data_IF_052530379495
#
_entry.id   IF_052530379495
#
_cell.length_a   1.000
_cell.length_b   1.000
_cell.length_c   1.000
_cell.angle_alpha   90.00
_cell.angle_beta   90.00
_cell.angle_gamma   90.00
#
_symmetry.space_group_name_H-M   'P 1'
#
loop_
_entity.id
_entity.type
_entity.pdbx_description
1 polymer ?
#
# COMPACT_ATOMS: atom_id res chain seq x y z
N UNK A 1 -7.46 -29.32 2.77
CA UNK A 1 -5.81 -28.59 2.35
C UNK A 1 -6.76 -28.15 0.72
N UNK A 2 -6.92 -26.89 0.77
CA UNK A 2 -7.10 -26.08 -0.70
C UNK A 2 -6.27 -25.74 -0.93
N UNK A 3 -6.02 -25.83 -2.30
CA UNK A 3 -5.01 -25.78 -3.25
C UNK A 3 -5.20 -24.07 -3.77
N UNK A 4 -5.00 -22.85 -3.19
CA UNK A 4 -4.88 -21.46 -3.36
C UNK A 4 -4.16 -21.48 -4.27
N UNK A 5 -4.06 -21.94 -6.02
CA UNK A 5 -3.31 -21.27 -7.10
C UNK A 5 -3.62 -19.83 -7.51
N UNK A 6 -3.25 -18.67 -7.51
CA UNK A 6 -3.43 -17.30 -8.00
C UNK A 6 -3.34 -17.39 -9.16
N UNK A 7 -2.84 -18.64 -10.64
CA UNK A 7 -3.17 -18.40 -11.46
C UNK A 7 -4.29 -19.13 -11.70
N UNK A 8 -5.12 -17.88 -12.48
CA UNK A 8 -6.13 -18.26 -13.26
C UNK A 8 -7.87 -18.57 -13.16
N UNK A 9 -8.63 -17.82 -12.30
CA UNK A 9 -9.58 -18.23 -11.86
C UNK A 9 -10.91 -18.60 -13.30
N UNK A 10 -10.94 -19.36 -13.91
CA UNK A 10 -11.58 -20.11 -14.63
C UNK A 10 -13.05 -20.68 -14.51
N UNK A 11 -14.06 -20.14 -14.74
CA UNK A 11 -15.29 -20.31 -13.81
C UNK A 11 -15.89 -21.63 -13.94
N UNK A 12 -16.23 -22.24 -13.41
CA UNK A 12 -16.45 -23.94 -12.89
C UNK A 12 -17.83 -24.90 -13.67
N UNK A 13 -18.14 -23.30 -14.42
CA UNK A 13 -19.23 -23.82 -14.77
C UNK A 13 -19.83 -22.89 -16.07
N UNK A 14 -20.17 -22.82 -17.24
CA UNK A 14 -21.23 -22.21 -18.34
C UNK A 14 -22.26 -22.57 -18.44
N UNK A 15 -23.32 -21.12 -17.97
CA UNK A 15 -24.89 -21.80 -18.75
C UNK A 15 -25.81 -22.82 -18.34
N UNK A 16 -26.14 -22.57 -17.02
CA UNK A 16 -27.13 -23.42 -16.72
C UNK A 16 -28.53 -22.64 -16.05
N UNK A 17 -29.17 -21.44 -16.63
CA UNK A 17 -30.07 -20.86 -16.67
C UNK A 17 -31.31 -20.87 -17.56
N UNK A 18 -32.00 -20.74 -17.38
CA UNK A 18 -33.74 -21.12 -17.94
C UNK A 18 -33.78 -20.23 -18.67
N UNK A 19 -33.70 -20.31 -20.26
CA UNK A 19 -33.93 -18.98 -21.41
C UNK A 19 -34.88 -19.15 -21.57
N UNK A 20 -35.76 -17.82 -21.26
CA UNK A 20 -37.26 -17.82 -21.38
C UNK A 20 -37.50 -17.34 -22.84
N UNK A 21 -36.77 -16.34 -23.48
CA UNK A 21 -37.13 -15.87 -24.84
C UNK A 21 -35.69 -15.18 -25.49
N UNK A 22 -35.28 -16.18 -26.29
CA UNK A 22 -33.95 -15.98 -27.00
C UNK A 22 -32.86 -16.00 -26.21
N UNK A 23 -32.23 -14.48 -26.03
CA UNK A 23 -30.96 -14.81 -24.92
C UNK A 23 -31.48 -14.45 -23.45
N UNK A 24 -32.07 -13.61 -23.30
CA UNK A 24 -32.46 -13.24 -21.82
C UNK A 24 -33.43 -14.54 -20.77
N UNK A 25 -33.09 -14.63 -19.25
CA UNK A 25 -33.15 -15.29 -18.22
C UNK A 25 -34.08 -14.61 -17.77
N UNK A 26 -34.64 -15.23 -16.96
CA UNK A 26 -35.99 -15.22 -15.85
C UNK A 26 -34.88 -14.06 -14.55
N UNK A 27 -33.62 -13.90 -14.54
CA UNK A 27 -33.21 -13.41 -13.72
C UNK A 27 -32.74 -11.65 -14.21
N UNK A 28 -32.99 -11.60 -15.76
CA UNK A 28 -33.09 -10.58 -16.49
C UNK A 28 -34.50 -9.44 -16.73
N UNK A 29 -35.25 -10.31 -16.23
CA UNK A 29 -36.81 -10.04 -16.69
C UNK A 29 -37.33 -9.75 -15.15
N UNK A 30 -36.45 -10.07 -13.91
CA UNK A 30 -36.47 -9.62 -12.59
C UNK A 30 -35.69 -8.43 -12.58
N UNK A 31 -34.84 -7.99 -13.21
CA UNK A 31 -33.69 -6.80 -13.04
C UNK A 31 -34.62 -5.49 -13.38
N UNK A 32 -35.13 -6.12 -14.77
CA UNK A 32 -35.85 -4.97 -15.22
C UNK A 32 -36.93 -4.49 -14.85
N UNK A 33 -37.92 -5.41 -13.76
CA UNK A 33 -38.96 -5.20 -13.42
C UNK A 33 -38.96 -4.54 -12.03
N UNK A 34 -37.63 -5.18 -11.19
CA UNK A 34 -37.53 -4.73 -10.44
C UNK A 34 -37.69 -3.07 -9.56
N UNK A 35 -37.13 -2.21 -10.32
CA UNK A 35 -36.84 -0.52 -9.92
C UNK A 35 -38.40 -0.31 -9.93
N UNK A 36 -39.68 -0.98 -10.95
CA UNK A 36 -40.69 -0.29 -10.89
C UNK A 36 -41.34 -0.85 -10.09
N UNK A 37 -41.08 -2.17 -9.69
CA UNK A 37 -41.15 -1.93 -8.17
C UNK A 37 -41.29 -1.64 -6.80
N UNK A 38 -40.20 -1.43 -6.65
CA UNK A 38 -39.34 -0.72 -5.71
C UNK A 38 -40.31 1.03 -6.05
N UNK A 39 -40.56 1.83 -6.80
CA UNK A 39 -41.21 2.99 -7.01
C UNK A 39 -42.73 2.35 -6.69
N UNK A 40 -43.77 1.98 -7.30
CA UNK A 40 -44.80 1.58 -6.59
C UNK A 40 -44.98 1.21 -4.85
N UNK A 41 -44.17 0.54 -4.57
CA UNK A 41 -44.25 0.01 -3.23
C UNK A 41 -43.56 1.67 -2.48
N UNK A 42 -42.51 2.49 -2.62
CA UNK A 42 -42.13 3.57 -1.83
C UNK A 42 -43.02 4.25 -2.05
N UNK A 43 -44.18 4.58 -3.30
CA UNK A 43 -45.05 5.45 -3.10
C UNK A 43 -46.59 5.10 -2.16
N UNK A 44 -46.69 3.63 -2.31
CA UNK A 44 -47.60 2.78 -1.34
C UNK A 44 -47.55 2.91 0.28
N UNK A 45 -46.29 2.57 0.62
CA UNK A 45 -45.70 2.74 2.12
C UNK A 45 -45.73 3.98 2.50
N UNK A 46 -44.43 4.85 1.75
CA UNK A 46 -44.47 6.28 2.39
C UNK A 46 -45.15 7.22 1.95
N UNK A 47 -45.78 7.15 0.98
CA UNK A 47 -46.57 8.40 1.03
C UNK A 47 -48.26 8.51 1.39
N UNK A 48 -49.17 9.59 2.14
CA UNK A 48 -50.45 9.23 2.63
C UNK A 48 -51.40 9.14 1.57
N UNK A 49 -52.53 8.66 1.69
CA UNK A 49 -53.45 8.00 0.07
C UNK A 49 -54.25 9.91 -0.14
N UNK A 50 -54.23 10.57 0.61
CA UNK A 50 -54.88 11.65 0.74
C UNK A 50 -54.05 13.15 -0.07
N UNK A 51 -52.65 12.77 -0.07
CA UNK A 51 -51.72 13.81 -0.53
C UNK A 51 -51.63 14.14 -2.07
N UNK A 52 -52.24 15.42 -1.88
CA UNK A 52 -52.24 16.29 -3.40
C UNK A 52 -51.15 17.67 -3.05
N UNK A 53 -50.73 17.49 -4.33
CA UNK A 53 -49.64 18.37 -4.77
C UNK A 53 -50.02 19.07 -6.15
N UNK A 54 -50.88 20.02 -6.07
CA UNK A 54 -50.98 21.16 -7.02
C UNK A 54 -52.70 20.55 -7.25
N UNK A 55 -53.37 19.88 -6.30
CA UNK A 55 -54.35 19.41 -6.68
C UNK A 55 -54.46 18.04 -7.67
N UNK A 56 -53.29 17.79 -7.96
CA UNK A 56 -53.45 16.30 -8.29
C UNK A 56 -52.90 15.17 -7.23
N UNK A 57 -53.07 13.84 -6.99
CA UNK A 57 -53.07 12.87 -6.17
C UNK A 57 -51.72 12.40 -6.61
N UNK A 58 -51.09 12.29 -5.36
CA UNK A 58 -49.68 11.75 -5.95
C UNK A 58 -49.55 10.55 -6.26
N UNK A 59 -50.37 9.91 -5.58
CA UNK A 59 -50.81 8.04 -6.07
C UNK A 59 -51.28 8.11 -7.48
N UNK A 60 -51.45 9.32 -8.49
CA UNK A 60 -51.79 8.56 -10.04
C UNK A 60 -50.17 8.88 -10.67
N UNK A 61 -49.11 9.24 -9.97
CA UNK A 61 -48.16 9.41 -10.54
C UNK A 61 -47.18 7.94 -10.32
N UNK A 62 -47.77 7.12 -9.79
CA UNK A 62 -46.83 5.46 -9.46
C UNK A 62 -46.56 5.24 -10.40
N UNK A 63 -47.69 4.58 -11.38
CA UNK A 63 -47.51 3.82 -12.36
C UNK A 63 -47.37 4.48 -13.58
N UNK A 64 -46.87 6.09 -13.75
CA UNK A 64 -45.92 6.60 -15.10
C UNK A 64 -44.51 6.60 -14.55
N UNK A 65 -44.25 6.55 -13.34
CA UNK A 65 -42.84 6.59 -12.71
C UNK A 65 -42.49 5.27 -12.85
N UNK A 66 -42.97 3.80 -12.28
CA UNK A 66 -43.03 3.06 -12.44
C UNK A 66 -42.58 2.54 -13.77
N UNK A 67 -43.26 2.55 -15.02
CA UNK A 67 -43.23 2.50 -16.37
C UNK A 67 -41.88 2.95 -16.59
N UNK A 68 -41.43 4.27 -16.49
CA UNK A 68 -40.18 4.76 -16.56
C UNK A 68 -39.11 4.00 -15.95
N UNK A 69 -39.31 3.76 -14.73
CA UNK A 69 -38.22 2.85 -14.13
C UNK A 69 -37.88 1.85 -14.37
N UNK A 70 -39.36 0.80 -15.32
CA UNK A 70 -38.80 -0.10 -16.18
C UNK A 70 -38.40 -0.19 -17.35
N UNK A 71 -38.65 0.86 -17.63
CA UNK A 71 -37.91 0.93 -19.03
C UNK A 71 -36.13 1.20 -19.00
N UNK A 72 -36.33 2.35 -17.72
CA UNK A 72 -34.60 1.66 -17.10
C UNK A 72 -33.98 0.71 -16.80
N UNK A 73 -34.66 -0.19 -16.26
CA UNK A 73 -34.52 -1.73 -15.87
C UNK A 73 -34.00 -2.20 -17.34
N UNK A 74 -35.18 -2.50 -17.92
CA UNK A 74 -34.52 -2.64 -19.26
C UNK A 74 -33.43 -2.44 -20.39
N UNK A 75 -32.87 -1.10 -20.13
CA UNK A 75 -32.29 -0.25 -20.90
C UNK A 75 -30.96 -1.34 -20.25
N UNK A 76 -30.47 -1.34 -18.75
CA UNK A 76 -30.09 -1.39 -17.96
C UNK A 76 -29.63 -3.14 -18.40
N UNK A 77 -31.09 -4.23 -18.68
CA UNK A 77 -30.48 -5.63 -19.26
C UNK A 77 -30.11 -5.30 -20.51
N UNK A 78 -30.57 -4.59 -21.44
CA UNK A 78 -29.64 -4.30 -22.68
C UNK A 78 -28.36 -4.20 -23.19
N UNK A 79 -27.92 -3.19 -22.19
CA UNK A 79 -26.46 -2.77 -22.11
C UNK A 79 -25.38 -3.94 -21.48
N UNK A 80 -26.11 -4.80 -20.89
CA UNK A 80 -25.55 -5.72 -20.07
C UNK A 80 -24.59 -6.47 -21.00
N UNK A 81 -23.39 -6.54 -20.81
CA UNK A 81 -22.49 -7.63 -21.71
C UNK A 81 -23.05 -8.90 -22.09
N UNK A 82 -22.89 -9.28 -23.04
CA UNK A 82 -23.12 -10.71 -23.44
C UNK A 82 -22.17 -11.90 -22.63
N UNK A 83 -21.42 -11.83 -22.07
CA UNK A 83 -20.93 -12.69 -21.38
C UNK A 83 -21.42 -13.12 -19.52
N UNK A 84 -21.92 -11.89 -19.18
CA UNK A 84 -22.26 -11.79 -17.93
C UNK A 84 -24.01 -12.06 -17.94
N UNK A 85 -24.81 -12.41 -17.04
CA UNK A 85 -26.17 -12.23 -16.60
C UNK A 85 -25.91 -10.46 -15.85
N UNK A 86 -27.57 -9.80 -16.15
CA UNK A 86 -27.52 -8.79 -15.62
C UNK A 86 -27.25 -8.71 -13.94
N UNK A 87 -27.96 -9.78 -13.62
CA UNK A 87 -28.08 -10.11 -11.84
C UNK A 87 -26.45 -10.44 -11.77
N UNK A 88 -25.42 -11.00 -12.66
CA UNK A 88 -24.32 -11.50 -11.49
C UNK A 88 -23.61 -9.50 -11.99
N UNK A 89 -24.02 -9.11 -13.36
CA UNK A 89 -23.06 -7.84 -13.12
C UNK A 89 -23.64 -6.58 -12.35
N UNK A 90 -24.79 -6.55 -11.55
CA UNK A 90 -25.53 -5.89 -10.73
C UNK A 90 -24.87 -6.18 -9.33
N UNK A 91 -24.71 -7.18 -8.91
CA UNK A 91 -23.69 -7.79 -7.94
C UNK A 91 -22.29 -7.48 -8.12
N UNK A 92 -21.62 -7.33 -8.94
CA UNK A 92 -20.00 -7.14 -9.71
C UNK A 92 -20.09 -5.70 -9.70
N UNK A 93 -21.26 -4.85 -9.41
CA UNK A 93 -21.01 -3.27 -9.10
C UNK A 93 -21.35 -2.86 -8.32
N UNK A 94 -22.20 -3.77 -7.22
CA UNK A 94 -22.51 -3.50 -6.03
C UNK A 94 -21.23 -3.69 -4.77
N UNK A 95 -20.89 -5.18 -5.66
CA UNK A 95 -19.68 -5.97 -4.44
C UNK A 95 -18.24 -5.13 -4.76
N UNK A 96 -18.43 -4.29 -6.33
CA UNK A 96 -16.91 -3.34 -6.18
C UNK A 96 -16.99 -2.09 -5.46
N UNK A 97 -18.49 -1.59 -5.59
CA UNK A 97 -18.89 -0.14 -4.54
C UNK A 97 -18.71 -0.26 -3.11
N UNK A 98 -19.31 -1.49 -2.34
CA UNK A 98 -18.92 -2.17 -1.36
C UNK A 98 -17.75 -2.45 -0.77
N UNK A 99 -16.82 -2.85 -2.05
CA UNK A 99 -15.75 -3.48 -1.71
C UNK A 99 -14.86 -2.84 -0.62
N UNK A 100 -14.77 -3.19 0.77
CA UNK A 100 -13.66 -2.94 1.64
C UNK A 100 -12.22 -2.62 1.14
N UNK A 101 -11.91 -1.25 1.28
CA UNK A 101 -10.41 -0.60 0.77
C UNK A 101 -9.48 -0.80 1.39
N UNK A 102 -9.90 -1.09 2.60
CA UNK A 102 -9.19 -1.25 3.84
C UNK A 102 -9.43 -2.68 4.71
N UNK A 103 -8.40 -3.19 4.60
CA UNK A 103 -7.96 -4.78 5.50
C UNK A 103 -7.33 -4.53 7.11
N UNK A 104 -8.04 -5.10 7.56
CA UNK A 104 -8.05 -5.37 9.45
C UNK A 104 -6.36 -5.43 9.68
N UNK A 105 -5.58 -5.25 10.41
CA UNK A 105 -4.30 -5.53 10.43
C UNK A 105 -3.66 -7.24 10.15
N UNK A 106 -4.56 -7.95 11.07
CA UNK A 106 -4.43 -9.34 11.19
C UNK A 106 -4.86 -10.27 9.29
N UNK A 107 -5.83 -9.31 8.74
CA UNK A 107 -5.89 -9.82 8.20
C UNK A 107 -4.75 -9.31 6.72
N UNK A 108 -4.50 -8.16 6.79
CA UNK A 108 -3.46 -7.78 6.11
C UNK A 108 -1.84 -8.30 6.45
N UNK A 109 -1.37 -9.13 8.10
CA UNK A 109 -0.23 -10.08 7.92
C UNK A 109 -0.18 -11.41 7.02
N UNK A 110 -1.41 -11.84 6.54
CA UNK A 110 -1.52 -12.67 5.83
C UNK A 110 -0.59 -12.46 4.44
N UNK A 111 -0.81 -11.15 3.73
CA UNK A 111 0.18 -10.39 2.75
C UNK A 111 1.27 -10.19 3.08
N UNK A 112 1.25 -9.31 3.87
CA UNK A 112 2.50 -7.91 4.34
C UNK A 112 3.45 -8.78 5.16
N UNK A 113 3.32 -10.38 5.59
CA UNK A 113 4.42 -10.57 6.93
C UNK A 113 4.50 -9.65 7.63
N UNK A 114 4.00 -8.55 8.09
CA UNK A 114 4.66 -7.26 9.08
C UNK A 114 3.96 -7.96 10.15
N UNK A 115 4.63 -8.26 11.68
CA UNK A 115 4.04 -8.43 13.08
C UNK A 115 3.90 -7.18 13.39
N UNK A 116 4.89 -6.34 13.72
CA UNK A 116 5.09 -4.93 14.51
C UNK A 116 6.23 -4.33 13.87
N UNK A 117 5.78 -2.84 14.14
CA UNK A 117 7.06 -1.43 13.99
C UNK A 117 7.19 -1.17 15.31
N UNK A 118 8.49 -1.57 15.57
CA UNK A 118 8.97 -0.38 16.75
C UNK A 118 9.42 1.04 15.96
N UNK A 119 8.96 2.02 16.13
CA UNK A 119 9.16 3.67 16.06
C UNK A 119 10.52 3.93 16.59
N UNK A 120 10.72 3.52 17.74
CA UNK A 120 11.77 4.44 18.92
C UNK A 120 13.06 3.72 18.90
N UNK A 121 13.22 2.26 18.05
CA UNK A 121 14.13 1.80 17.95
C UNK A 121 14.21 1.09 16.74
N UNK A 122 13.76 1.98 15.47
CA UNK A 122 14.14 2.01 13.69
C UNK A 122 14.21 0.60 13.28
N UNK A 123 12.91 -0.15 13.59
CA UNK A 123 12.70 -1.82 13.57
C UNK A 123 11.52 -1.91 12.69
N UNK A 124 11.51 -3.02 12.03
CA UNK A 124 10.11 -3.47 11.62
C UNK A 124 10.10 -5.28 11.82
N UNK A 125 9.40 -5.71 12.41
CA UNK A 125 9.32 -7.08 13.17
C UNK A 125 8.22 -7.92 12.13
N UNK A 126 8.80 -8.64 11.49
CA UNK A 126 8.15 -9.47 10.56
C UNK A 126 6.89 -10.81 11.60
N UNK A 127 6.46 -12.13 11.29
CA UNK A 127 5.77 -12.83 11.46
C UNK A 127 6.68 -13.95 11.96
N UNK A 128 7.55 -13.93 11.09
CA UNK A 128 8.43 -14.95 11.79
C UNK A 128 9.86 -14.85 12.70
N UNK A 129 9.41 -13.57 13.12
CA UNK A 129 10.21 -13.27 14.30
C UNK A 129 11.69 -12.68 13.75
N UNK A 130 11.89 -12.44 12.27
CA UNK A 130 13.09 -11.79 11.83
C UNK A 130 12.45 -10.26 12.19
N UNK A 131 13.70 -9.56 12.60
CA UNK A 131 13.53 -7.78 12.84
C UNK A 131 14.32 -7.33 11.06
N UNK A 132 14.17 -6.40 10.74
CA UNK A 132 14.60 -5.80 9.94
C UNK A 132 14.55 -4.04 9.55
N UNK A 133 15.64 -3.64 8.58
CA UNK A 133 15.46 -2.28 8.57
C UNK A 133 16.11 -1.46 7.23
N UNK A 134 15.86 -0.46 6.57
CA UNK A 134 16.29 -0.12 5.61
C UNK A 134 17.44 0.99 5.27
N UNK A 135 18.10 0.86 4.66
CA UNK A 135 19.51 1.96 4.00
C UNK A 135 18.62 2.61 2.60
N UNK A 136 18.25 3.94 2.63
CA UNK A 136 18.58 4.60 1.77
C UNK A 136 19.34 4.95 0.96
N UNK A 137 19.77 4.84 -0.53
CA UNK A 137 21.06 4.64 -1.15
C UNK A 137 20.64 5.58 -2.38
N UNK A 138 21.58 7.08 -2.62
CA UNK A 138 21.36 8.30 -3.47
C UNK A 138 22.78 7.66 -3.92
N UNK A 139 22.90 7.00 -5.12
CA UNK A 139 23.82 7.30 -6.02
C UNK A 139 24.13 8.03 -6.66
N UNK A 140 25.33 8.45 -7.16
CA UNK A 140 26.36 8.96 -8.09
C UNK A 140 25.30 9.21 -9.58
N UNK A 141 25.56 10.47 -9.86
CA UNK A 141 24.75 10.54 -11.55
C UNK A 141 25.86 9.97 -12.45
N UNK A 142 25.85 8.97 -13.11
CA UNK A 142 26.74 8.09 -14.01
C UNK A 142 26.22 8.27 -15.66
N UNK A 143 25.64 9.93 -16.17
CA UNK A 143 24.86 10.04 -17.24
C UNK A 143 25.93 10.51 -18.11
N UNK A 144 27.23 10.79 -17.74
CA UNK A 144 28.39 11.50 -18.30
C UNK A 144 29.51 10.57 -17.97
N UNK A 145 29.83 9.85 -17.53
CA UNK A 145 30.80 9.22 -16.61
C UNK A 145 31.31 8.27 -17.47
N UNK A 146 32.88 8.25 -18.09
CA UNK A 146 33.54 7.39 -18.37
C UNK A 146 33.83 6.11 -17.99
N UNK A 147 34.08 5.10 -19.21
CA UNK A 147 34.18 3.85 -18.93
C UNK A 147 35.06 3.33 -17.58
N UNK A 148 36.17 4.25 -17.14
CA UNK A 148 36.90 4.08 -15.99
C UNK A 148 36.27 4.57 -14.89
N UNK A 149 35.70 5.33 -14.52
CA UNK A 149 35.07 5.89 -13.89
C UNK A 149 33.91 5.12 -13.20
N UNK A 150 33.15 4.15 -14.43
CA UNK A 150 31.81 3.01 -14.17
C UNK A 150 32.87 1.78 -13.85
N UNK A 151 33.85 1.76 -14.37
CA UNK A 151 34.78 0.05 -13.76
C UNK A 151 35.07 0.52 -12.14
N UNK A 152 35.85 1.57 -12.03
CA UNK A 152 36.00 2.23 -10.33
C UNK A 152 34.75 1.98 -9.20
N UNK A 153 33.50 2.88 -9.86
CA UNK A 153 32.56 2.42 -9.27
C UNK A 153 31.94 1.05 -9.59
N UNK A 154 31.75 0.17 -9.97
CA UNK A 154 31.68 -1.36 -9.95
C UNK A 154 32.49 -2.40 -9.00
N UNK A 155 33.83 -1.52 -9.22
CA UNK A 155 35.27 -2.55 -8.41
C UNK A 155 34.41 -2.15 -6.92
N UNK A 156 34.68 -0.99 -6.83
CA UNK A 156 33.92 -0.26 -5.14
C UNK A 156 33.03 -0.90 -4.30
N UNK A 157 31.81 -1.43 -5.53
CA UNK A 157 30.48 -1.86 -5.15
C UNK A 157 30.91 -3.14 -4.64
N UNK A 158 31.46 -4.00 -5.58
CA UNK A 158 31.95 -5.24 -5.42
C UNK A 158 32.71 -5.38 -4.30
N UNK A 159 33.68 -4.54 -4.21
CA UNK A 159 34.52 -4.77 -2.78
C UNK A 159 33.31 -4.44 -1.26
N UNK A 160 32.55 -3.90 -1.82
CA UNK A 160 31.55 -3.46 -0.46
C UNK A 160 30.37 -5.29 -0.68
N UNK A 161 30.52 -5.49 -1.18
CA UNK A 161 29.64 -6.61 -0.99
C UNK A 161 30.96 -7.89 -0.35
N UNK A 162 32.01 -7.72 -1.01
CA UNK A 162 32.48 -8.91 -0.55
C UNK A 162 33.34 -8.73 1.20
N UNK A 163 33.20 -7.50 1.09
CA UNK A 163 34.38 -7.09 3.00
C UNK A 163 33.02 -6.72 4.07
N UNK A 164 31.97 -5.89 3.67
CA UNK A 164 31.12 -5.81 4.65
C UNK A 164 29.52 -6.25 5.02
N UNK A 165 29.34 -7.31 3.33
CA UNK A 165 28.05 -8.08 3.54
C UNK A 165 28.42 -9.53 3.98
N UNK A 166 28.56 -9.95 4.94
CA UNK A 166 28.38 -11.24 5.80
C UNK A 166 27.53 -11.71 5.62
N UNK A 167 26.01 -10.84 5.36
CA UNK A 167 24.79 -11.27 6.03
C UNK A 167 24.24 -11.21 4.99
N UNK A 168 22.69 -11.80 5.12
CA UNK A 168 21.63 -11.57 4.11
C UNK A 168 21.28 -10.12 3.85
N UNK A 169 21.15 -9.54 2.62
CA UNK A 169 20.41 -8.18 2.18
C UNK A 169 19.54 -8.67 0.68
N UNK A 170 18.68 -7.58 0.82
CA UNK A 170 18.00 -7.20 -0.38
C UNK A 170 18.34 -5.66 -0.79
N UNK A 171 18.57 -6.05 -2.22
CA UNK A 171 18.29 -4.29 -2.80
C UNK A 171 17.13 -4.44 -3.60
N UNK A 172 16.20 -2.87 -3.16
CA UNK A 172 14.69 -2.88 -3.61
C UNK A 172 15.20 -1.20 -4.10
N UNK A 173 14.69 -1.30 -5.75
CA UNK A 173 14.65 -0.28 -6.45
C UNK A 173 13.23 -0.15 -6.61
N UNK A 174 12.53 1.38 -6.71
CA UNK A 174 11.16 1.45 -6.56
C UNK A 174 11.17 3.32 -7.58
N UNK A 175 10.27 3.34 -7.64
CA UNK A 175 9.83 4.93 -8.73
C UNK A 175 9.10 5.67 -7.77
N UNK A 176 8.99 7.22 -7.49
CA UNK A 176 8.37 7.76 -6.70
C UNK A 176 7.85 8.63 -7.48
N UNK A 177 7.07 8.85 -7.48
CA UNK A 177 5.75 10.32 -8.65
C UNK A 177 7.23 11.44 -8.19
N UNK A 178 7.62 12.63 -8.96
CA UNK A 178 8.49 13.67 -8.64
C UNK A 178 7.45 14.80 -8.05
N UNK A 179 7.62 15.10 -6.77
CA UNK A 179 6.73 16.15 -6.16
C UNK A 179 6.75 18.02 -6.39
N UNK A 180 5.59 17.46 -7.77
CA UNK A 180 5.75 18.88 -8.46
C UNK A 180 5.10 19.87 -7.73
N UNK A 181 4.37 19.98 -7.17
CA UNK A 181 3.68 21.04 -6.25
C UNK A 181 4.86 21.35 -5.28
N UNK A 182 5.90 20.58 -4.70
CA UNK A 182 6.92 21.31 -3.42
C UNK A 182 7.87 22.27 -4.76
N UNK A 183 7.67 21.41 -5.73
CA UNK A 183 9.67 22.26 -6.75
C UNK A 183 8.47 23.34 -7.54
N UNK A 184 7.20 23.69 -7.53
CA UNK A 184 6.72 24.40 -7.90
C UNK A 184 5.98 25.90 -7.11
N UNK A 185 5.88 25.60 -5.87
CA UNK A 185 5.51 26.20 -4.73
C UNK A 185 6.52 27.07 -4.51
N UNK A 186 8.03 26.63 -4.94
CA UNK A 186 9.17 27.40 -4.51
C UNK A 186 9.32 28.71 -5.68
N UNK A 187 8.85 28.28 -7.11
CA UNK A 187 8.83 29.75 -7.93
C UNK A 187 7.22 30.43 -7.53
N UNK A 188 6.31 29.77 -7.51
CA UNK A 188 5.23 30.25 -6.82
C UNK A 188 5.04 31.66 -5.91
N UNK A 189 6.11 31.12 -5.03
CA UNK A 189 6.68 32.43 -3.65
C UNK A 189 7.37 33.16 -3.95
N UNK A 190 7.95 33.40 -5.05
CA UNK A 190 8.76 34.19 -5.31
C UNK A 190 7.58 35.06 -6.22
N UNK A 191 6.74 35.16 -6.53
CA UNK A 191 5.93 36.00 -7.54
C UNK A 191 5.12 37.08 -5.88
N UNK A 192 5.46 36.95 -4.93
CA UNK A 192 5.63 37.74 -4.26
C UNK A 192 6.79 38.79 -3.78
N UNK A 193 8.41 38.07 -4.13
CA UNK A 193 9.46 38.86 -3.98
C UNK A 193 9.26 40.21 -4.58
N UNK A 194 10.18 40.76 -3.85
CA UNK A 194 9.90 42.62 -4.27
C UNK A 194 10.81 42.68 -5.51
N UNK A 195 11.48 41.93 -5.82
CA UNK A 195 12.54 41.75 -7.42
C UNK A 195 11.75 41.57 -8.26
N UNK A 196 10.60 40.53 -7.92
CA UNK A 196 9.70 39.77 -9.16
C UNK A 196 8.56 40.84 -9.33
N UNK A 197 7.99 41.83 -8.17
CA UNK A 197 7.08 42.31 -8.47
C UNK A 197 7.70 43.47 -9.49
N UNK A 198 8.63 44.15 -8.94
CA UNK A 198 9.44 45.56 -9.80
C UNK A 198 9.44 45.10 -11.51
N UNK A 199 9.52 43.90 -11.67
CA UNK A 199 9.97 43.38 -12.71
C UNK A 199 8.99 42.29 -13.96
N UNK A 200 8.23 42.98 -14.63
CA UNK A 200 6.80 42.45 -15.44
C UNK A 200 6.92 41.57 -16.17
N UNK A 201 8.98 40.92 -16.58
CA UNK A 201 9.24 40.01 -17.75
C UNK A 201 9.92 39.08 -16.67
N UNK A 202 10.38 39.47 -15.19
CA UNK A 202 10.50 38.06 -14.70
C UNK A 202 9.65 37.34 -13.74
N UNK A 203 8.57 38.26 -13.60
CA UNK A 203 7.31 38.04 -13.10
C UNK A 203 6.33 36.45 -14.23
N UNK A 204 6.37 37.53 -15.53
CA UNK A 204 6.00 36.37 -16.62
C UNK A 204 6.21 35.58 -16.85
N UNK A 205 8.33 35.39 -16.82
CA UNK A 205 8.98 34.31 -17.16
C UNK A 205 8.42 32.63 -15.93
N UNK A 206 8.54 33.46 -14.36
CA UNK A 206 7.97 33.01 -13.66
C UNK A 206 6.80 31.90 -13.74
N UNK A 207 5.50 33.08 -14.06
CA UNK A 207 4.37 32.57 -14.71
C UNK A 207 4.32 31.55 -15.76
N UNK A 208 5.09 31.62 -16.90
CA UNK A 208 5.00 30.79 -18.11
C UNK A 208 5.54 29.18 -17.71
N UNK A 209 6.78 29.06 -16.80
CA UNK A 209 7.68 28.60 -16.48
C UNK A 209 6.89 27.30 -15.70
N UNK A 210 5.97 28.05 -14.54
CA UNK A 210 4.99 27.32 -13.57
C UNK A 210 4.47 26.74 -14.63
N UNK A 211 3.35 27.30 -15.63
CA UNK A 211 2.28 27.05 -16.45
C UNK A 211 2.79 25.87 -17.22
N UNK A 212 3.74 25.82 -18.19
CA UNK A 212 4.61 24.95 -18.73
C UNK A 212 4.88 23.61 -18.04
N UNK A 213 5.56 23.72 -17.07
CA UNK A 213 5.83 22.68 -16.51
C UNK A 213 5.05 21.94 -15.96
N UNK A 214 4.00 22.16 -15.43
CA UNK A 214 2.39 21.31 -15.06
C UNK A 214 2.30 21.06 -16.24
N UNK A 215 1.78 21.26 -17.24
CA UNK A 215 1.14 20.38 -18.37
C UNK A 215 2.33 19.17 -19.03
N UNK A 216 3.76 20.09 -18.89
CA UNK A 216 4.95 18.99 -19.08
C UNK A 216 4.55 18.00 -18.66
N UNK A 217 4.52 17.82 -16.86
CA UNK A 217 4.82 16.73 -16.08
C UNK A 217 3.53 15.55 -16.13
N UNK A 218 2.01 16.34 -16.48
CA UNK A 218 1.34 15.73 -16.65
C UNK A 218 1.35 14.20 -18.01
N UNK A 219 1.78 15.11 -18.69
CA UNK A 219 2.30 14.29 -20.22
C UNK A 219 3.55 13.09 -19.88
N UNK A 220 4.36 13.73 -19.15
CA UNK A 220 5.85 13.04 -19.67
C UNK A 220 5.62 11.81 -18.05
N UNK A 221 4.95 12.00 -17.20
CA UNK A 221 4.77 10.91 -15.51
C UNK A 221 6.32 11.06 -15.17
N UNK A 222 7.14 12.45 -15.43
CA UNK A 222 8.24 12.05 -14.58
C UNK A 222 8.62 11.36 -13.07
N UNK A 223 8.98 10.38 -12.85
CA UNK A 223 9.26 9.15 -11.67
C UNK A 223 10.93 9.57 -11.35
N UNK A 224 11.16 9.74 -9.99
CA UNK A 224 12.26 9.56 -9.68
C UNK A 224 12.36 8.24 -9.28
N UNK A 225 13.90 7.77 -9.44
CA UNK A 225 14.32 6.32 -8.87
C UNK A 225 15.09 6.35 -7.61
N UNK A 226 14.58 5.63 -6.71
CA UNK A 226 14.83 5.35 -5.36
C UNK A 226 15.19 4.43 -5.15
N UNK A 227 16.56 3.62 -4.36
CA UNK A 227 17.52 2.75 -4.29
C UNK A 227 17.62 2.63 -2.89
N UNK A 228 16.97 1.12 -1.97
CA UNK A 228 16.68 0.93 -0.64
C UNK A 228 17.36 -0.46 -0.11
N UNK A 229 18.09 -0.54 0.44
CA UNK A 229 19.32 -1.72 1.15
C UNK A 229 18.21 -2.39 1.95
N UNK A 230 17.69 -3.48 2.20
CA UNK A 230 16.61 -4.47 3.18
C UNK A 230 17.78 -5.05 3.80
N UNK A 231 17.75 -4.68 5.16
CA UNK A 231 18.40 -5.59 5.67
C UNK A 231 17.94 -6.03 7.02
N UNK A 232 17.85 -7.92 6.58
CA UNK A 232 16.84 -8.31 8.16
C UNK A 232 18.38 -8.77 8.84
N UNK A 233 17.78 -9.23 10.21
CA UNK A 233 18.30 -10.20 11.01
C UNK A 233 17.50 -11.48 11.94
N UNK A 234 17.64 -12.52 11.45
CA UNK A 234 16.72 -13.28 12.04
C UNK A 234 17.21 -13.83 12.97
N UNK A 235 16.33 -14.93 14.14
CA UNK A 235 16.70 -14.91 15.21
C UNK A 235 17.32 -16.09 15.62
N UNK A 236 17.97 -17.21 14.35
CA UNK A 236 19.13 -18.06 14.46
C UNK A 236 20.21 -17.50 14.03
N UNK A 237 20.71 -15.91 14.06
CA UNK A 237 21.92 -15.55 13.55
C UNK A 237 22.41 -14.83 14.71
N UNK A 238 21.35 -14.53 15.83
CA UNK A 238 22.08 -14.20 17.34
C UNK A 238 21.93 -14.98 17.96
N UNK A 239 23.49 -15.35 18.81
CA UNK A 239 23.60 -16.21 20.16
C UNK A 239 23.35 -15.48 20.84
N UNK A 240 22.62 -16.01 21.73
CA UNK A 240 22.46 -15.05 23.30
C UNK A 240 23.06 -15.74 24.18
N UNK A 241 23.72 -14.47 24.78
CA UNK A 241 24.53 -14.71 25.99
C UNK A 241 24.53 -15.80 27.29
N UNK A 242 23.28 -15.68 27.71
CA UNK A 242 22.36 -16.71 28.62
C UNK A 242 22.23 -17.88 28.44
N UNK A 243 22.46 -18.16 26.95
CA UNK A 243 21.93 -19.64 26.40
C UNK A 243 22.83 -20.28 26.38
N UNK A 244 24.42 -19.60 26.01
CA UNK A 244 25.14 -20.42 26.58
C UNK A 244 25.93 -20.66 27.75
N UNK A 245 25.22 -20.47 29.03
CA UNK A 245 25.63 -20.51 30.17
C UNK A 245 24.13 -21.38 30.74
N UNK A 246 23.16 -21.61 30.32
CA UNK A 246 21.75 -22.49 30.24
C UNK A 246 22.44 -23.80 29.58
N UNK A 247 22.93 -23.41 28.31
CA UNK A 247 23.51 -24.95 27.31
C UNK A 247 24.58 -25.49 28.83
N UNK A 248 25.16 -24.94 29.03
CA UNK A 248 26.32 -25.23 29.80
C UNK A 248 25.36 -26.40 31.33
N UNK A 249 24.90 -25.54 31.90
CA UNK A 249 24.22 -26.23 33.01
C UNK A 249 23.35 -27.09 32.59
N UNK A 250 22.14 -27.21 31.48
CA UNK A 250 21.34 -27.77 31.07
C UNK A 250 22.00 -29.16 31.14
N UNK A 251 23.19 -29.36 30.75
CA UNK A 251 24.02 -30.87 30.45
C UNK A 251 24.02 -31.55 31.96
N UNK A 252 23.15 -31.14 32.74
CA UNK A 252 22.72 -32.04 34.11
C UNK A 252 21.63 -32.60 33.88
N UNK A 253 21.53 -33.72 33.72
CA UNK A 253 20.29 -34.34 33.47
C UNK A 253 19.12 -34.49 34.64
N UNK A 254 19.14 -33.66 35.55
CA UNK A 254 18.05 -33.14 36.88
C UNK A 254 17.95 -31.63 37.01
N UNK A 255 19.00 -31.09 36.95
CA UNK A 255 18.74 -29.44 36.97
C UNK A 255 18.31 -28.77 35.60
N UNK A 256 18.83 -29.05 34.66
CA UNK A 256 18.13 -28.61 32.97
C UNK A 256 16.56 -28.57 32.54
N UNK A 257 16.01 -29.12 33.46
CA UNK A 257 14.39 -28.90 33.62
C UNK A 257 13.75 -27.94 34.12
N UNK A 258 14.62 -27.63 35.47
CA UNK A 258 14.18 -26.32 36.34
C UNK A 258 14.64 -24.85 35.71
N UNK A 259 16.50 -25.04 34.97
CA UNK A 259 17.24 -24.11 35.00
C UNK A 259 16.96 -23.58 33.62
N UNK A 260 16.21 -24.12 32.32
CA UNK A 260 15.58 -23.99 31.45
C UNK A 260 14.60 -23.06 31.67
N UNK A 261 13.73 -23.07 32.24
CA UNK A 261 12.11 -22.35 32.27
C UNK A 261 12.68 -21.09 33.16
N UNK A 262 13.71 -21.12 34.16
CA UNK A 262 14.09 -19.87 34.92
C UNK A 262 14.94 -19.16 33.90
N UNK A 263 15.75 -19.64 33.11
CA UNK A 263 16.52 -19.01 32.31
C UNK A 263 16.06 -18.88 30.53
N UNK A 264 14.93 -19.15 30.11
CA UNK A 264 14.43 -19.12 28.80
C UNK A 264 15.02 -17.52 28.93
N UNK A 265 15.32 -16.58 28.13
CA UNK A 265 15.60 -15.34 27.86
C UNK A 265 14.01 -15.17 27.51
N UNK A 266 14.16 -14.17 28.21
CA UNK A 266 12.40 -13.26 28.07
C UNK A 266 12.34 -12.78 26.74
N UNK A 267 11.39 -12.59 25.89
CA UNK A 267 11.04 -12.72 24.68
C UNK A 267 11.58 -10.90 24.22
N UNK A 268 11.45 -10.38 25.41
CA UNK A 268 12.05 -9.00 25.02
C UNK A 268 13.69 -8.91 25.32
N UNK A 269 14.23 -9.76 25.85
CA UNK A 269 15.85 -9.62 25.82
C UNK A 269 16.30 -9.91 24.39
N UNK A 270 15.64 -11.38 24.14
CA UNK A 270 16.04 -11.79 22.47
C UNK A 270 15.76 -10.80 21.39
N UNK A 271 14.47 -10.26 21.84
CA UNK A 271 14.33 -8.82 20.75
C UNK A 271 14.85 -7.92 20.85
N UNK A 272 15.57 -7.25 21.65
CA UNK A 272 16.91 -5.98 22.17
C UNK A 272 18.08 -6.70 21.71
N UNK A 273 18.31 -7.89 21.31
CA UNK A 273 19.54 -8.48 20.95
C UNK A 273 19.31 -8.69 19.25
N UNK A 274 18.38 -8.92 18.79
CA UNK A 274 18.08 -8.86 17.45
C UNK A 274 18.07 -7.55 16.94
N UNK A 275 17.47 -6.44 17.95
CA UNK A 275 17.26 -4.76 17.32
C UNK A 275 19.35 -4.24 17.42
N UNK A 276 19.62 -4.77 18.54
CA UNK A 276 21.17 -4.22 18.18
C UNK A 276 22.08 -4.82 17.49
N UNK A 277 21.60 -6.27 17.14
CA UNK A 277 22.62 -6.48 15.97
C UNK A 277 21.93 -6.36 14.55
N UNK A 278 20.20 -5.99 14.26
CA UNK A 278 20.45 -5.04 13.09
C UNK A 278 20.31 -3.31 12.83
N UNK A 279 20.96 -3.04 13.88
CA UNK A 279 21.69 -1.75 14.04
C UNK A 279 22.67 -1.77 13.70
N UNK A 280 24.15 -2.33 14.29
CA UNK A 280 24.99 -3.14 13.76
C UNK A 280 25.68 -3.17 11.97
N UNK A 281 24.55 -3.93 11.31
CA UNK A 281 24.46 -4.37 10.48
C UNK A 281 23.85 -3.11 9.45
N UNK A 282 22.89 -2.60 9.74
CA UNK A 282 22.32 -1.02 9.75
C UNK A 282 23.49 -0.61 9.49
N UNK A 283 24.74 0.13 10.44
CA UNK A 283 25.88 1.04 10.06
C UNK A 283 26.55 0.50 9.41
N UNK A 284 27.07 -0.86 9.26
CA UNK A 284 28.19 -1.60 8.38
C UNK A 284 27.20 -1.30 7.16
N UNK A 285 26.43 -2.08 6.32
CA UNK A 285 26.17 -1.10 5.18
C UNK A 285 25.72 0.30 5.34
N UNK A 286 25.74 1.19 5.83
CA UNK A 286 25.35 2.72 5.31
C UNK A 286 27.18 3.28 5.15
N UNK A 287 28.02 2.77 6.14
CA UNK A 287 28.91 3.12 6.10
C UNK A 287 30.34 2.79 4.84
N UNK A 288 29.74 1.10 4.47
CA UNK A 288 30.24 0.70 2.88
C UNK A 288 29.86 0.71 1.84
N UNK A 289 28.76 1.31 2.30
CA UNK A 289 28.17 2.48 0.89
C UNK A 289 28.25 3.98 0.59
N UNK A 290 28.80 4.22 1.49
CA UNK A 290 29.15 6.08 1.55
C UNK A 290 30.50 5.87 0.97
N UNK A 291 31.56 4.85 1.28
CA UNK A 291 32.44 4.23 0.87
C UNK A 291 33.10 4.66 -0.11
N UNK A 292 31.62 4.28 -1.54
CA UNK A 292 31.75 4.24 -2.65
C UNK A 292 31.41 6.15 -3.22
N UNK A 293 32.89 6.41 -3.66
CA UNK A 293 33.27 7.48 -4.30
C UNK A 293 31.54 8.39 -4.69
N UNK A 294 31.06 9.41 -4.42
CA UNK A 294 29.48 10.21 -4.63
C UNK A 294 28.19 9.20 -4.44
N UNK A 295 28.30 8.22 -3.60
CA UNK A 295 27.15 7.78 -2.99
C UNK A 295 26.86 8.06 -1.73
N UNK A 296 25.62 8.54 -1.61
CA UNK A 296 25.41 8.60 -0.27
C UNK A 296 24.37 7.59 0.22
N UNK A 297 24.27 7.51 1.89
CA UNK A 297 23.50 6.73 2.06
C UNK A 297 22.95 6.69 3.67
N UNK A 298 22.08 6.77 4.53
CA UNK A 298 21.19 6.88 5.36
C UNK A 298 20.66 5.99 5.70
N UNK A 299 20.37 5.61 7.06
CA UNK A 299 18.89 4.72 7.46
C UNK A 299 18.24 5.08 7.23
N UNK A 300 17.11 5.16 7.10
CA UNK A 300 15.84 5.47 7.65
C UNK A 300 15.15 4.82 8.65
N UNK A 301 14.59 6.13 9.49
CA UNK A 301 13.55 5.03 10.70
C UNK A 301 12.49 4.50 10.57
N UNK A 302 12.15 3.70 11.42
CA UNK A 302 10.91 2.85 11.09
C UNK A 302 9.52 3.53 10.37
N UNK A 303 9.39 4.90 10.83
CA UNK A 303 8.22 5.44 10.06
C UNK A 303 8.51 5.79 8.75
N UNK A 304 9.57 6.39 8.36
CA UNK A 304 9.76 6.34 6.83
C UNK A 304 10.23 4.97 6.38
N UNK A 305 10.45 4.07 6.82
CA UNK A 305 10.66 2.48 6.01
C UNK A 305 9.32 2.13 6.25
N UNK A 306 8.17 2.19 6.96
CA UNK A 306 7.20 1.77 6.71
C UNK A 306 6.29 2.50 6.00
N UNK A 307 6.31 3.68 5.83
CA UNK A 307 5.69 4.28 4.40
C UNK A 307 6.30 3.72 2.83
N UNK A 308 7.51 3.34 2.79
CA UNK A 308 8.09 2.84 1.53
C UNK A 308 7.51 1.35 1.54
N UNK A 309 7.08 0.61 2.46
CA UNK A 309 6.55 -0.72 2.33
C UNK A 309 5.16 -0.43 2.03
N UNK A 310 4.79 0.71 2.65
CA UNK A 310 3.36 0.99 2.62
C UNK A 310 3.22 0.83 1.35
N UNK A 311 3.69 2.17 0.54
CA UNK A 311 3.74 2.49 -0.64
C UNK A 311 4.02 1.19 -1.50
N UNK A 312 4.55 0.41 -1.46
CA UNK A 312 4.92 -1.00 -2.40
C UNK A 312 3.41 -1.87 -2.32
N UNK A 313 2.38 -1.89 -1.17
CA UNK A 313 1.63 -2.77 -1.09
C UNK A 313 0.22 -1.49 -1.49
N UNK A 314 0.42 -0.72 -1.57
CA UNK A 314 -0.55 0.44 -1.82
C UNK A 314 -0.35 1.04 -2.86
N UNK A 315 -0.67 0.94 -4.31
CA UNK A 315 -0.53 0.92 -5.38
C UNK A 315 -1.05 3.09 -5.45
N UNK A 316 -0.67 3.56 -4.55
CA UNK A 316 -1.02 4.79 -4.50
C UNK A 316 -0.33 5.71 -3.20
N UNK A 317 0.77 6.70 -3.72
CA UNK A 317 1.27 7.37 -2.43
C UNK A 317 0.53 7.81 -1.05
N UNK A 318 0.51 7.16 -0.18
CA UNK A 318 -0.60 7.14 1.17
C UNK A 318 0.24 8.18 1.48
N UNK A 319 -0.49 9.89 1.73
CA UNK A 319 -0.22 10.87 2.75
C UNK A 319 -0.48 10.39 3.99
N UNK A 320 0.08 9.78 5.26
CA UNK A 320 0.20 9.35 6.44
C UNK A 320 0.02 10.61 6.73
N UNK A 321 -0.69 11.27 7.21
CA UNK A 321 -0.36 12.90 7.82
C UNK A 321 0.02 12.53 9.40
N UNK A 322 0.02 12.16 10.05
CA UNK A 322 1.12 11.89 11.58
C UNK A 322 0.92 10.44 11.42
N UNK A 323 2.00 10.24 10.40
CA UNK A 323 2.18 8.21 10.51
C UNK A 323 2.86 7.78 12.13
N UNK A 324 3.53 8.55 12.76
CA UNK A 324 3.92 8.19 14.39
C UNK A 324 2.87 8.01 15.15
N UNK A 325 1.72 8.60 14.75
CA UNK A 325 0.77 8.56 16.17
C UNK A 325 -0.20 7.59 15.44
N UNK A 326 -0.27 7.36 14.16
CA UNK A 326 -0.79 5.99 13.59
C UNK A 326 0.26 5.56 13.74
N UNK A 327 1.29 4.51 13.92
CA UNK A 327 1.78 3.21 14.59
C UNK A 327 1.80 2.95 15.97
N UNK A 328 1.42 4.16 16.42
CA UNK A 328 1.01 4.11 17.86
C UNK A 328 -0.24 3.90 18.72
N UNK A 329 -1.09 4.47 17.89
CA UNK A 329 -2.46 4.21 18.21
C UNK A 329 -3.86 2.86 17.35
N UNK A 330 -2.74 2.70 15.78
CA UNK A 330 -3.52 2.09 14.69
C UNK A 330 -2.40 0.95 14.82
N UNK A 331 -2.70 -0.46 15.08
CA UNK A 331 -2.06 -1.17 14.18
C UNK A 331 -1.86 -0.76 12.36
N UNK A 332 -1.24 -1.42 11.46
CA UNK A 332 -0.80 -0.65 10.17
C UNK A 332 -2.16 -0.57 9.72
N UNK A 333 -3.32 -1.45 9.67
CA UNK A 333 -4.28 -1.09 9.57
C UNK A 333 -5.62 -1.47 11.07
N UNK A 334 -6.20 -0.62 11.21
CA UNK A 334 -7.62 -0.17 12.09
C UNK A 334 -8.13 -1.18 12.59
N UNK A 335 -7.73 -1.60 13.69
CA UNK A 335 -9.04 -2.50 14.68
C UNK A 335 -9.52 -1.60 15.76
N UNK A 336 -10.52 -2.28 16.33
CA UNK A 336 -11.04 -1.17 16.96
C UNK A 336 -10.84 -0.99 18.47
N UNK A 337 -11.08 -0.66 19.10
CA UNK A 337 -10.24 -0.14 20.73
C UNK A 337 -10.94 -1.41 21.29
N UNK A 338 -10.61 -2.21 22.83
CA UNK A 338 -10.69 -3.09 23.56
C UNK A 338 -9.71 -2.36 25.13
#
# INVERSE_FOLDING_TARGET
MDDHNPAKRIPKSLGTDTKLLGSYTMTDLAVALFPGVVVVLCVQVLLPAGMTIQGHQVQTLALPLAGVMIGLGALFVYLTPAYTTSADWVTSMVSFHSRATDSDHEAAKEYTRIERVYPRRNAIERTDGAVFGLVQVIPPTMALATDEEWAQKAESFQDFLNTTVEFPIQIYSTTQPFPVDDHLARYEARLDDPDVEANPQLEALIENYVAWYEAELDERRMTIRDHYVVVPVTPAEVRFDDASLAEQLAAVPVLGLVVRELYAPREAAEREALIDELDDRLDRVRAGIRGINGCTAHRLDATEATKVIGEYWSDESMEYGQLEQVLRTRGIVGGPDR
#
